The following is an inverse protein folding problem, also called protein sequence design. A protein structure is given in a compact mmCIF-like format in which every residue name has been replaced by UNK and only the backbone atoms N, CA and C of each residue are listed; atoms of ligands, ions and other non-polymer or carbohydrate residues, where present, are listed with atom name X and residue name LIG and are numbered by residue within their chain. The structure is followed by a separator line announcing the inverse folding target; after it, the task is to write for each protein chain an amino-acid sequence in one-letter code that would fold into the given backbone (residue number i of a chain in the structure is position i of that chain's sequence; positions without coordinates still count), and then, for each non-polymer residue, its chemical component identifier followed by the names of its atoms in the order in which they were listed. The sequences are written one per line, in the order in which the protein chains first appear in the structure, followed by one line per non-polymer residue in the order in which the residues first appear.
data_IF_019415925222
#
_entry.id   IF_019415925222
#
_cell.length_a   1.000
_cell.length_b   1.000
_cell.length_c   1.000
_cell.angle_alpha   90.00
_cell.angle_beta   90.00
_cell.angle_gamma   90.00
#
_symmetry.space_group_name_H-M   'P 1'
#
loop_
_entity.id
_entity.type
_entity.pdbx_description
1 polymer ?
#
# COMPACT_ATOMS: atom_id res chain seq x y z
N UNK A 1 -14.71 22.40 10.89
CA UNK A 1 -14.15 21.96 10.15
C UNK A 1 -14.19 22.53 8.79
N UNK A 2 -13.64 23.32 8.54
CA UNK A 2 -13.91 23.65 6.98
C UNK A 2 -13.32 22.90 5.97
N UNK A 3 -14.74 22.39 5.29
CA UNK A 3 -14.86 21.31 4.26
C UNK A 3 -13.47 21.76 3.22
N UNK A 4 -12.81 21.19 2.79
CA UNK A 4 -11.73 21.28 1.81
C UNK A 4 -12.86 21.48 0.74
N UNK A 5 -12.85 22.20 -0.20
CA UNK A 5 -13.92 22.12 -1.63
C UNK A 5 -13.05 21.40 -2.37
N UNK A 6 -11.71 20.88 -2.72
CA UNK A 6 -11.09 20.42 -3.60
C UNK A 6 -10.16 19.12 -2.91
N UNK A 7 -9.97 17.88 -3.18
CA UNK A 7 -9.23 17.49 -3.03
C UNK A 7 -8.16 16.44 -3.67
N UNK A 8 -7.07 16.25 -3.59
CA UNK A 8 -6.00 15.47 -4.30
C UNK A 8 -5.43 14.17 -4.29
N UNK A 9 -5.69 13.37 -5.48
CA UNK A 9 -5.40 11.58 -5.12
C UNK A 9 -4.36 11.40 -6.19
N UNK A 10 -3.80 10.71 -5.75
CA UNK A 10 -2.62 10.16 -6.89
C UNK A 10 -3.10 8.74 -6.72
N UNK A 11 -2.18 8.11 -7.72
CA UNK A 11 -2.22 6.75 -8.08
C UNK A 11 -0.82 6.44 -8.08
N UNK A 12 -0.57 5.88 -7.10
CA UNK A 12 0.89 5.46 -6.70
C UNK A 12 1.10 4.09 -7.32
N UNK A 13 0.29 3.16 -7.88
CA UNK A 13 0.25 1.79 -8.24
C UNK A 13 -1.07 0.89 -9.16
N UNK A 14 -0.54 0.46 -9.91
CA UNK A 14 -1.80 -0.03 -10.58
C UNK A 14 -2.28 -1.61 -10.62
N UNK A 15 -0.82 -2.10 -10.76
CA UNK A 15 -1.12 -3.72 -10.21
C UNK A 15 0.44 -4.10 -9.25
N UNK A 16 0.33 -5.11 -8.61
CA UNK A 16 1.18 -6.03 -8.30
C UNK A 16 2.67 -6.09 -8.86
N UNK A 17 3.17 -5.53 -8.81
CA UNK A 17 4.80 -6.11 -9.73
C UNK A 17 4.95 -4.34 -10.41
N UNK A 18 4.29 -3.30 -10.14
CA UNK A 18 4.65 -1.71 -10.75
C UNK A 18 5.54 -1.27 -9.74
N UNK A 19 6.15 -0.06 -11.13
CA UNK A 19 7.23 0.78 -10.16
C UNK A 19 7.24 1.13 -8.95
N UNK A 20 8.01 0.59 -7.78
CA UNK A 20 7.68 0.34 -6.66
C UNK A 20 8.46 2.20 -6.26
N UNK A 21 9.10 2.86 -7.03
CA UNK A 21 9.43 4.02 -6.87
C UNK A 21 8.47 4.98 -7.02
N UNK A 22 7.50 5.17 -7.90
CA UNK A 22 6.31 5.94 -7.96
C UNK A 22 5.42 6.53 -6.87
N UNK A 23 5.02 5.71 -5.86
CA UNK A 23 4.36 5.64 -4.68
C UNK A 23 5.35 6.84 -3.90
N UNK A 24 6.67 6.81 -3.76
CA UNK A 24 7.45 7.74 -2.84
C UNK A 24 7.65 9.02 -3.69
N UNK A 25 7.54 8.75 -4.82
CA UNK A 25 7.68 10.51 -6.13
C UNK A 25 6.73 10.88 -5.51
N UNK A 26 5.46 10.65 -5.69
CA UNK A 26 4.25 10.90 -4.66
C UNK A 26 3.82 11.51 -3.58
N UNK A 27 4.31 10.92 -3.06
CA UNK A 27 4.55 11.46 -1.14
C UNK A 27 5.57 11.93 -1.42
N UNK A 28 6.40 12.48 -1.74
CA UNK A 28 7.80 13.15 -1.78
C UNK A 28 7.90 14.56 -2.22
N UNK A 29 7.05 14.37 -3.59
CA UNK A 29 7.21 15.51 -4.43
C UNK A 29 6.31 16.20 -5.01
N UNK A 30 4.98 15.67 -4.67
CA UNK A 30 3.50 16.15 -5.14
C UNK A 30 3.14 16.56 -3.22
N UNK A 31 1.84 17.51 -3.66
CA UNK A 31 0.84 17.91 -2.69
C UNK A 31 -0.17 17.05 -3.10
N UNK A 32 -0.32 15.96 -2.21
CA UNK A 32 -1.57 15.08 -2.34
C UNK A 32 -2.03 14.86 -1.02
N UNK A 33 -3.48 14.72 -1.08
CA UNK A 33 -4.13 14.43 0.11
C UNK A 33 -4.23 12.90 -0.11
N UNK A 34 -4.45 11.83 -1.13
CA UNK A 34 -4.55 10.56 -1.14
C UNK A 34 -3.74 9.96 -1.97
N UNK A 35 -3.38 9.07 -1.41
CA UNK A 35 -2.52 8.20 -2.46
C UNK A 35 -3.19 6.79 -2.73
N UNK A 36 -3.71 6.15 -3.38
CA UNK A 36 -4.22 4.87 -3.93
C UNK A 36 -3.03 3.71 -4.27
N UNK A 37 -2.92 3.12 -3.80
CA UNK A 37 -2.30 2.20 -4.55
C UNK A 37 -2.73 0.41 -4.67
N UNK A 38 -2.99 0.27 -5.82
CA UNK A 38 -3.98 -0.51 -6.57
C UNK A 38 -2.74 -2.01 -7.06
N UNK A 39 -3.04 -3.04 -6.12
CA UNK A 39 -2.21 -4.08 -6.06
C UNK A 39 -2.67 -5.37 -7.15
N UNK A 40 -4.54 -5.94 -6.78
CA UNK A 40 -5.27 -7.07 -7.11
C UNK A 40 -5.72 -7.17 -8.83
N UNK A 41 -5.39 -7.58 -9.15
CA UNK A 41 -5.64 -8.17 -10.31
C UNK A 41 -6.05 -9.81 -10.25
N UNK A 42 -6.97 -10.25 -11.44
CA UNK A 42 -7.94 -11.49 -10.99
C UNK A 42 -7.13 -12.67 -11.01
N UNK A 43 -5.65 -12.76 -11.84
CA UNK A 43 -4.40 -13.93 -11.17
C UNK A 43 -3.99 -13.25 -9.86
N UNK A 44 -3.68 -12.37 -9.70
CA UNK A 44 -3.28 -11.79 -8.18
C UNK A 44 -4.56 -12.38 -7.11
N UNK A 45 -5.20 -12.77 -7.43
CA UNK A 45 -6.16 -13.29 -6.37
C UNK A 45 -5.79 -14.86 -5.91
N UNK A 46 -5.70 -15.38 -7.06
CA UNK A 46 -5.77 -16.59 -7.01
C UNK A 46 -3.71 -17.29 -6.15
N UNK A 47 -3.16 -16.09 -6.64
CA UNK A 47 -1.63 -16.35 -6.24
C UNK A 47 -1.69 -16.04 -4.54
N UNK A 48 -2.43 -15.42 -4.07
CA UNK A 48 -2.56 -14.69 -2.38
C UNK A 48 -3.15 -15.85 -1.94
N UNK A 49 -4.28 -16.52 -2.50
CA UNK A 49 -4.78 -17.45 -2.25
C UNK A 49 -4.04 -18.58 -1.62
N UNK A 50 -3.30 -19.17 -2.66
CA UNK A 50 -2.00 -20.20 -2.70
C UNK A 50 -1.35 -20.01 -1.67
N UNK A 51 -0.57 -18.79 -1.59
CA UNK A 51 0.50 -18.14 -0.66
C UNK A 51 -0.58 -18.19 0.72
N UNK A 52 -1.73 -17.98 0.98
CA UNK A 52 -2.57 -18.31 2.09
C UNK A 52 -2.66 -19.88 3.07
N UNK A 53 -2.99 -20.48 1.81
CA UNK A 53 -2.66 -21.92 2.02
C UNK A 53 -1.90 -22.95 2.82
N UNK A 54 -0.49 -22.12 2.08
CA UNK A 54 0.69 -22.63 2.60
C UNK A 54 0.76 -22.30 3.74
N UNK A 55 0.62 -21.00 4.04
CA UNK A 55 0.84 -20.21 5.22
C UNK A 55 -0.07 -19.13 5.70
N UNK A 56 -1.00 -19.61 6.46
CA UNK A 56 -2.46 -18.85 7.41
C UNK A 56 -1.82 -17.32 7.68
N UNK A 57 -0.59 -17.09 7.56
CA UNK A 57 -0.34 -15.91 8.40
C UNK A 57 0.12 -14.83 6.77
N UNK A 58 -0.12 -15.64 5.79
CA UNK A 58 0.55 -15.17 4.37
C UNK A 58 -1.12 -14.05 3.55
N UNK A 59 -0.86 -14.53 2.66
CA UNK A 59 -2.34 -13.47 1.87
C UNK A 59 -2.37 -12.31 1.35
N UNK A 60 -1.24 -11.46 1.45
CA UNK A 60 -1.02 -10.38 0.93
C UNK A 60 -0.01 -9.90 0.33
N UNK A 61 0.08 -8.96 -0.27
CA UNK A 61 1.37 -8.06 -1.47
C UNK A 61 2.19 -7.61 -0.08
N UNK A 62 3.61 -8.81 0.17
CA UNK A 62 4.28 -8.50 1.02
C UNK A 62 5.38 -6.99 1.35
N UNK A 63 5.69 -6.83 0.16
CA UNK A 63 6.13 -5.97 -0.50
C UNK A 63 5.50 -4.23 -0.51
N UNK A 64 3.58 -4.58 0.11
CA UNK A 64 3.38 -3.75 0.14
C UNK A 64 3.80 -2.94 1.75
N UNK A 65 4.59 -3.83 2.83
CA UNK A 65 5.01 -3.18 4.24
C UNK A 65 6.21 -3.00 3.61
N UNK A 66 7.31 -3.33 3.30
CA UNK A 66 7.90 -2.37 2.74
C UNK A 66 8.11 -1.22 1.82
N UNK A 67 7.18 -0.76 1.08
CA UNK A 67 6.42 -0.11 0.61
C UNK A 67 6.09 1.24 1.63
N UNK A 68 5.20 0.65 2.34
CA UNK A 68 4.79 1.52 3.81
C UNK A 68 5.99 1.62 4.84
N UNK A 69 6.67 0.87 4.83
CA UNK A 69 7.81 1.33 5.98
C UNK A 69 8.81 2.71 5.08
N UNK A 70 9.35 2.59 4.09
CA UNK A 70 9.92 3.61 3.13
C UNK A 70 8.90 5.51 2.97
N UNK A 71 7.70 5.34 3.27
CA UNK A 71 7.20 6.54 3.39
C UNK A 71 6.18 6.98 4.50
N UNK A 72 5.68 5.97 5.20
CA UNK A 72 5.08 5.85 6.48
C UNK A 72 5.46 7.41 7.28
N UNK A 73 6.64 7.72 7.43
CA UNK A 73 6.80 8.77 7.97
C UNK A 73 6.33 9.94 7.73
N UNK A 74 6.87 10.38 5.95
CA UNK A 74 6.03 11.21 5.10
C UNK A 74 4.87 11.47 4.86
N UNK A 75 4.40 10.45 4.98
CA UNK A 75 2.62 10.46 4.84
C UNK A 75 2.21 10.51 6.43
N UNK A 76 2.46 10.46 7.12
CA UNK A 76 2.07 10.74 8.60
C UNK A 76 2.36 12.35 8.50
N UNK A 77 3.49 12.50 8.48
CA UNK A 77 4.14 14.23 8.73
C UNK A 77 2.96 14.94 7.49
N UNK A 78 2.58 14.87 6.74
CA UNK A 78 2.07 15.28 6.05
C UNK A 78 0.19 14.76 5.94
N UNK A 79 0.21 14.18 6.45
CA UNK A 79 -1.38 14.12 7.02
C UNK A 79 -1.88 13.64 5.69
N UNK A 80 -1.32 12.28 4.92
CA UNK A 80 -1.65 12.17 3.58
C UNK A 80 -2.41 10.80 3.92
N UNK A 81 -3.50 10.61 3.54
CA UNK A 81 -4.57 9.54 3.64
C UNK A 81 -4.57 8.18 2.72
N UNK A 82 -3.44 6.83 2.61
CA UNK A 82 -3.51 5.40 2.15
C UNK A 82 -4.41 4.44 1.73
N UNK A 83 -5.22 4.73 0.63
CA UNK A 83 -5.79 3.56 0.32
C UNK A 83 -5.29 2.23 -0.19
N UNK A 84 -5.28 1.27 -0.27
CA UNK A 84 -4.75 0.40 -1.05
C UNK A 84 -5.89 -1.40 -0.32
N UNK A 85 -5.56 -2.16 -1.35
CA UNK A 85 -5.72 -3.25 -1.26
C UNK A 85 -4.85 -4.42 -1.40
N UNK A 86 -3.71 -4.12 -1.33
CA UNK A 86 -2.35 -4.85 -0.63
C UNK A 86 -2.87 -6.02 0.15
N UNK A 87 -3.91 -6.12 0.85
CA UNK A 87 -4.53 -7.32 1.94
C UNK A 87 -4.60 -8.23 1.92
N UNK A 88 -5.01 -8.43 0.39
CA UNK A 88 -5.69 -9.13 -0.61
C UNK A 88 -6.47 -10.15 0.52
N UNK A 89 -6.52 -11.45 0.30
CA UNK A 89 -7.25 -12.34 1.12
C UNK A 89 -6.79 -13.01 2.44
N UNK A 90 -6.27 -11.59 3.09
CA UNK A 90 -5.54 -11.29 4.63
C UNK A 90 -5.33 -9.97 5.01
N UNK A 91 -6.28 -8.84 4.82
CA UNK A 91 -6.18 -7.74 5.01
C UNK A 91 -5.54 -7.57 6.55
N UNK A 92 -6.13 -9.03 7.76
CA UNK A 92 -5.99 -8.52 9.29
C UNK A 92 -4.02 -8.29 9.08
N UNK A 93 -3.51 -9.73 8.76
CA UNK A 93 -2.52 -9.77 8.91
C UNK A 93 -1.75 -9.41 8.25
N UNK A 94 -1.72 -8.05 7.00
CA UNK A 94 -1.18 -7.33 5.97
C UNK A 94 -0.93 -6.07 7.14
N UNK A 95 -2.30 -5.93 8.22
CA UNK A 95 -2.16 -4.29 8.80
C UNK A 95 -1.23 -4.97 9.97
N UNK A 96 -0.83 -6.12 10.34
CA UNK A 96 0.42 -6.46 11.58
C UNK A 96 1.42 -6.76 11.17
N UNK A 97 1.63 -7.11 9.73
CA UNK A 97 3.15 -7.57 9.42
C UNK A 97 4.25 -6.51 9.80
N UNK A 98 5.23 -6.77 10.09
CA UNK A 98 6.15 -6.12 10.27
C UNK A 98 7.28 -5.81 8.89
N UNK A 99 7.79 -4.80 8.74
CA UNK A 99 9.23 -5.17 7.75
C UNK A 99 10.17 -6.09 8.19
N UNK A 100 11.22 -6.10 7.25
CA UNK A 100 11.78 -7.63 7.50
C UNK A 100 12.90 -6.85 7.51
N UNK A 101 13.08 -5.40 7.28
CA UNK A 101 14.50 -4.85 7.33
C UNK A 101 14.49 -4.70 9.15
N UNK A 102 15.83 -4.98 9.75
CA UNK A 102 16.24 -4.72 11.00
C UNK A 102 16.67 -3.17 11.06
N UNK A 103 16.56 -2.80 12.11
CA UNK A 103 16.96 -1.38 11.92
C UNK A 103 18.33 -1.42 12.46
#
# INVERSE_FOLDING_TARGET
MTTRKTIRIAAGQGFWGDWLEAPVRQVRGGEIDYLVLDYLAEVTMSILQKQRSRNPAHGYARDFVTLMERILPDVATKGIRVVSNAGGVNPRACAQAKPRTRP
#
